data_IF_441560588313
#
_entry.id   IF_441560588313
#
_cell.length_a   1.000
_cell.length_b   1.000
_cell.length_c   1.000
_cell.angle_alpha   90.00
_cell.angle_beta   90.00
_cell.angle_gamma   90.00
#
_symmetry.space_group_name_H-M   'P 1'
#
loop_
_entity.id
_entity.type
_entity.pdbx_description
1 polymer ?
#
# COMPACT_ATOMS: atom_id res chain seq x y z
N UNK A 1 -5.88 11.58 10.60
CA UNK A 1 -5.96 10.48 9.80
C UNK A 1 -7.21 9.54 9.05
N UNK A 2 -7.65 8.79 10.23
CA UNK A 2 -9.07 8.44 10.03
C UNK A 2 -9.90 9.27 9.41
N UNK A 3 -10.50 10.48 9.77
CA UNK A 3 -11.24 11.64 9.43
C UNK A 3 -11.00 11.99 7.63
N UNK A 4 -9.28 11.95 7.38
CA UNK A 4 -9.28 12.17 5.99
C UNK A 4 -9.92 11.34 5.52
N UNK A 5 -9.75 9.84 5.74
CA UNK A 5 -10.12 8.83 4.84
C UNK A 5 -11.43 8.51 4.36
N UNK A 6 -12.16 9.05 5.95
CA UNK A 6 -13.58 8.45 5.86
C UNK A 6 -14.34 9.72 5.14
N UNK A 7 -13.76 11.22 4.77
CA UNK A 7 -14.18 12.20 4.26
C UNK A 7 -13.78 11.95 2.31
N UNK A 8 -12.74 11.23 2.13
CA UNK A 8 -12.09 10.81 0.56
C UNK A 8 -12.64 10.04 0.12
N UNK A 9 -13.23 8.32 0.82
CA UNK A 9 -13.41 7.13 0.34
C UNK A 9 -15.35 6.82 1.11
N UNK A 10 -15.78 7.11 0.13
CA UNK A 10 -16.94 6.50 0.34
C UNK A 10 -17.44 5.18 0.65
N UNK A 11 -18.22 4.54 1.03
CA UNK A 11 -18.53 3.91 1.41
C UNK A 11 -17.90 2.58 2.36
N UNK A 12 -16.33 3.23 2.68
CA UNK A 12 -15.45 2.75 3.56
C UNK A 12 -15.50 3.01 5.05
N UNK A 13 -15.16 2.57 6.33
CA UNK A 13 -14.91 2.72 7.14
C UNK A 13 -13.65 3.09 7.55
N UNK A 14 -13.29 4.43 7.54
CA UNK A 14 -11.74 5.11 7.21
C UNK A 14 -11.34 4.78 9.05
N UNK A 15 -12.14 3.85 10.13
CA UNK A 15 -11.39 3.78 10.78
C UNK A 15 -10.50 2.34 11.18
N UNK A 16 -11.31 1.68 10.15
CA UNK A 16 -11.08 0.43 9.74
C UNK A 16 -10.12 -0.04 8.59
N UNK A 17 -10.39 0.63 7.58
CA UNK A 17 -9.27 0.72 6.63
C UNK A 17 -8.33 1.39 7.10
N UNK A 18 -7.65 2.71 8.05
CA UNK A 18 -6.71 2.98 8.60
C UNK A 18 -5.97 1.75 9.37
N UNK A 19 -6.58 1.06 10.14
CA UNK A 19 -6.22 -0.49 10.82
C UNK A 19 -5.52 -1.74 9.83
N UNK A 20 -6.07 -1.80 9.16
CA UNK A 20 -5.77 -2.44 8.22
C UNK A 20 -4.64 -2.36 7.38
N UNK A 21 -4.58 -0.37 7.06
CA UNK A 21 -3.10 -0.27 6.71
C UNK A 21 -2.04 -0.25 7.19
N UNK A 22 -2.10 0.00 8.66
CA UNK A 22 -1.37 -0.11 9.28
C UNK A 22 -0.95 -1.45 9.82
N UNK A 23 -1.49 -2.19 9.71
CA UNK A 23 -1.10 -3.70 9.71
C UNK A 23 -0.64 -4.71 9.00
N UNK A 24 -0.83 -4.00 7.44
CA UNK A 24 -0.20 -4.24 6.03
C UNK A 24 1.42 -3.62 6.50
N UNK A 25 1.16 -2.43 7.03
CA UNK A 25 2.87 -2.05 6.96
C UNK A 25 3.38 -2.86 7.94
N UNK A 26 2.87 -2.97 9.41
CA UNK A 26 3.59 -3.69 10.27
C UNK A 26 4.20 -5.05 9.86
N UNK A 27 3.16 -5.66 9.10
CA UNK A 27 3.58 -6.93 8.24
C UNK A 27 4.61 -7.45 7.40
N UNK A 28 4.98 -5.50 6.81
CA UNK A 28 5.91 -5.39 5.65
C UNK A 28 7.12 -5.18 6.46
N UNK A 29 7.43 -4.41 7.48
CA UNK A 29 8.38 -4.12 8.11
C UNK A 29 8.70 -5.29 9.08
N UNK A 30 7.94 -5.86 9.22
CA UNK A 30 8.46 -7.43 10.35
C UNK A 30 9.20 -8.49 9.05
N UNK A 31 8.71 -8.67 7.72
CA UNK A 31 9.11 -9.33 6.82
C UNK A 31 10.74 -8.66 6.99
N UNK A 32 10.51 -7.61 6.51
CA UNK A 32 12.07 -6.92 6.02
C UNK A 32 12.73 -6.61 6.90
N UNK A 33 13.06 -6.97 8.35
CA UNK A 33 13.49 -6.51 9.40
C UNK A 33 13.68 -5.13 9.34
N UNK A 34 12.74 -4.17 9.14
CA UNK A 34 13.15 -2.98 9.16
C UNK A 34 12.08 -2.09 9.87
N UNK A 35 12.71 -0.78 9.93
CA UNK A 35 11.87 0.42 10.86
C UNK A 35 11.67 1.39 9.87
N UNK A 36 10.57 2.15 9.59
CA UNK A 36 10.27 3.64 9.02
C UNK A 36 10.04 4.53 9.86
N UNK A 37 11.04 5.84 9.36
CA UNK A 37 10.36 6.71 9.99
C UNK A 37 8.92 7.10 10.49
N UNK A 38 8.67 7.57 11.87
CA UNK A 38 7.03 7.71 12.00
C UNK A 38 7.18 9.07 11.53
N UNK A 39 8.05 10.20 10.51
CA UNK A 39 7.75 11.04 10.14
C UNK A 39 7.11 10.42 8.13
N UNK A 40 7.28 9.51 7.85
CA UNK A 40 6.90 8.67 6.56
C UNK A 40 5.71 8.25 6.85
N UNK A 41 5.07 8.02 7.64
CA UNK A 41 3.90 6.85 8.04
C UNK A 41 2.59 7.56 7.65
N UNK A 42 2.52 8.47 7.96
CA UNK A 42 1.07 8.75 7.26
C UNK A 42 0.85 9.22 6.01
N UNK A 43 1.96 9.90 5.07
CA UNK A 43 2.04 10.17 3.51
C UNK A 43 1.91 8.39 2.92
N UNK A 44 2.37 7.64 3.85
CA UNK A 44 2.62 6.12 3.18
C UNK A 44 0.68 5.39 3.57
N UNK A 45 0.49 5.75 4.54
CA UNK A 45 -1.04 5.56 5.02
C UNK A 45 -2.11 6.04 4.02
N UNK A 46 -1.86 7.41 3.58
CA UNK A 46 -2.61 8.22 2.85
C UNK A 46 -2.49 7.56 1.18
N UNK A 47 -1.51 7.26 0.76
CA UNK A 47 -0.95 7.09 -0.42
C UNK A 47 -2.07 5.22 -0.64
N UNK A 48 -1.32 4.42 0.49
CA UNK A 48 -2.23 2.98 0.12
C UNK A 48 -3.52 3.41 0.35
N UNK A 49 -4.39 4.07 1.22
CA UNK A 49 -6.07 4.41 1.44
C UNK A 49 -6.23 5.15 -0.19
N UNK A 50 -6.08 6.16 -0.66
CA UNK A 50 -6.33 6.47 -2.00
C UNK A 50 -6.04 5.36 -3.00
N UNK A 51 -4.84 4.69 -2.77
CA UNK A 51 -4.64 3.74 -3.88
C UNK A 51 -6.21 2.09 -4.01
N UNK A 52 -6.53 2.24 -2.56
CA UNK A 52 -8.01 1.29 -2.49
C UNK A 52 -8.88 1.67 -2.85
N UNK A 53 -9.13 3.13 -2.95
CA UNK A 53 -10.29 3.76 -3.84
C UNK A 53 -9.88 3.73 -5.36
N UNK A 54 -8.89 3.96 -5.70
CA UNK A 54 -9.05 4.46 -7.27
C UNK A 54 -9.15 2.92 -7.94
N UNK A 55 -8.46 1.63 -7.09
CA UNK A 55 -8.47 0.50 -7.68
C UNK A 55 -10.06 -0.15 -7.46
N UNK A 56 -10.92 0.40 -6.43
CA UNK A 56 -12.19 0.06 -6.55
C UNK A 56 -13.08 0.88 -7.53
N UNK A 57 -12.79 1.82 -7.71
CA UNK A 57 -13.26 2.73 -9.22
C UNK A 57 -12.84 1.82 -9.98
N UNK A 58 -12.00 1.08 -10.37
CA UNK A 58 -11.53 1.06 -11.40
C UNK A 58 -10.22 1.71 -12.28
N UNK A 59 -9.88 2.58 -11.45
CA UNK A 59 -8.91 3.13 -12.15
C UNK A 59 -7.65 3.01 -11.68
N UNK A 60 -6.36 2.77 -12.69
CA UNK A 60 -5.08 2.15 -12.57
C UNK A 60 -3.82 3.42 -12.57
N UNK A 61 -2.70 2.92 -11.54
CA UNK A 61 -2.00 3.91 -11.47
C UNK A 61 -1.02 3.92 -12.43
N UNK A 62 -0.62 5.06 -12.96
CA UNK A 62 0.73 5.57 -13.60
C UNK A 62 1.39 4.18 -13.98
N UNK A 63 1.75 3.77 -15.31
CA UNK A 63 3.13 2.68 -15.46
C UNK A 63 4.30 3.65 -14.43
N UNK A 64 5.04 1.98 -13.30
CA UNK A 64 5.84 2.74 -12.98
C UNK A 64 7.35 3.03 -13.78
N UNK A 65 8.25 3.81 -14.42
CA UNK A 65 9.25 3.53 -14.57
C UNK A 65 9.97 3.09 -14.37
N UNK A 66 10.97 1.69 -15.21
CA UNK A 66 11.69 0.98 -15.01
C UNK A 66 11.19 -0.21 -13.77
N UNK A 67 9.94 -0.26 -14.18
CA UNK A 67 8.94 -1.28 -12.91
C UNK A 67 10.32 -2.69 -12.93
N UNK A 68 10.45 -3.01 -14.16
CA UNK A 68 11.13 -4.63 -14.30
C UNK A 68 12.28 -4.73 -13.25
N UNK A 69 13.22 -3.73 -14.02
CA UNK A 69 14.19 -3.49 -13.53
C UNK A 69 14.36 -3.26 -11.84
N UNK A 70 13.45 -2.38 -11.00
CA UNK A 70 13.72 -1.92 -9.93
C UNK A 70 12.96 -3.35 -9.18
N UNK A 71 11.74 -4.00 -9.90
CA UNK A 71 11.42 -5.44 -9.15
C UNK A 71 12.52 -6.53 -8.73
N UNK A 72 13.63 -6.87 -10.14
CA UNK A 72 14.53 -7.81 -9.75
C UNK A 72 15.60 -7.59 -9.04
N UNK A 73 15.92 -5.25 -9.13
CA UNK A 73 17.24 -5.46 -8.08
C UNK A 73 16.41 -5.22 -6.33
N UNK A 74 15.22 -5.47 -6.30
CA UNK A 74 14.82 -5.34 -4.86
C UNK A 74 13.67 -6.74 -4.67
N UNK A 75 13.83 -7.34 -4.77
CA UNK A 75 13.11 -8.84 -4.44
C UNK A 75 12.47 -8.95 -3.43
N UNK A 76 13.24 -8.55 -2.50
CA UNK A 76 13.35 -8.99 -1.29
C UNK A 76 11.87 -8.32 -0.67
N UNK A 77 11.99 -6.45 -1.04
CA UNK A 77 11.02 -5.47 -0.75
C UNK A 77 9.78 -6.24 -1.80
N UNK A 78 10.13 -6.20 -3.11
CA UNK A 78 8.82 -6.61 -3.81
C UNK A 78 8.09 -7.72 -3.17
N UNK A 79 8.38 -8.53 -2.90
CA UNK A 79 8.40 -10.10 -1.95
C UNK A 79 7.09 -9.62 -0.66
N UNK A 80 7.86 -8.91 0.26
CA UNK A 80 7.01 -8.63 1.67
C UNK A 80 6.25 -7.48 1.40
N UNK A 81 6.05 -6.81 0.38
CA UNK A 81 5.26 -5.70 -0.05
C UNK A 81 3.81 -6.72 -0.36
N UNK A 82 4.04 -7.29 -1.69
CA UNK A 82 3.14 -8.31 -2.37
C UNK A 82 2.59 -9.04 -1.14
N UNK A 83 3.10 -9.85 0.08
CA UNK A 83 2.57 -10.72 0.54
C UNK A 83 1.69 -10.18 1.75
N UNK A 84 2.05 -8.28 1.66
CA UNK A 84 1.49 -7.89 3.17
C UNK A 84 0.01 -7.62 2.71
N UNK A 85 0.07 -7.15 0.94
CA UNK A 85 -1.15 -6.53 1.01
C UNK A 85 -1.96 -7.34 0.66
N UNK A 86 -2.18 -8.66 0.71
CA UNK A 86 -3.07 -9.96 0.17
C UNK A 86 -4.02 -9.63 1.25
N UNK A 87 -4.32 -9.27 2.38
CA UNK A 87 -5.28 -8.68 3.18
C UNK A 87 -6.42 -8.02 2.91
N UNK A 88 -5.56 -6.73 2.85
CA UNK A 88 -6.47 -5.50 1.84
C UNK A 88 -7.03 -6.31 0.52
N UNK A 89 -5.98 -6.93 -0.67
CA UNK A 89 -6.76 -7.01 -1.42
C UNK A 89 -8.06 -8.68 -1.80
N UNK A 90 -8.22 -9.02 -0.41
CA UNK A 90 -9.17 -9.98 -0.04
C UNK A 90 -10.85 -9.26 0.35
N UNK A 91 -10.00 -8.78 1.20
CA UNK A 91 -10.85 -7.59 2.63
C UNK A 91 -12.03 -6.61 1.57
N UNK A 92 -11.00 -6.34 0.29
CA UNK A 92 -11.50 -4.81 -0.45
C UNK A 92 -11.95 -5.29 -1.38
N UNK A 93 -12.10 -6.27 -2.14
CA UNK A 93 -12.29 -7.08 -3.42
C UNK A 93 -11.23 -6.31 -4.33
N UNK A 94 -9.99 -5.68 -4.09
CA UNK A 94 -8.96 -5.48 -4.92
C UNK A 94 -8.03 -6.59 -5.29
N UNK A 95 -7.44 -6.07 -6.46
CA UNK A 95 -6.09 -6.46 -6.92
C UNK A 95 -5.09 -5.61 -7.45
N UNK A 96 -4.26 -5.39 -6.54
CA UNK A 96 -3.00 -4.59 -6.72
C UNK A 96 -2.11 -4.80 -7.75
N UNK A 97 -1.64 -4.01 -8.36
CA UNK A 97 -0.96 -4.30 -9.85
C UNK A 97 0.74 -3.81 -9.49
N UNK A 98 1.36 -4.51 -9.90
CA UNK A 98 3.06 -4.77 -10.23
C UNK A 98 3.04 -2.88 -10.08
N UNK A 99 3.03 -2.08 -10.72
CA UNK A 99 3.17 -0.87 -10.61
C UNK A 99 2.90 -0.33 -9.54
N UNK A 100 1.69 -0.35 -8.41
CA UNK A 100 1.50 -0.02 -7.42
C UNK A 100 1.85 -0.41 -6.62
N UNK A 101 2.52 -1.83 -6.39
CA UNK A 101 3.83 -2.43 -5.88
C UNK A 101 4.90 -1.22 -5.20
N UNK A 102 5.32 -1.01 -6.74
CA UNK A 102 6.53 -0.61 -6.75
C UNK A 102 6.56 1.58 -6.20
N UNK A 103 5.25 1.47 -6.31
CA UNK A 103 5.62 2.82 -5.55
C UNK A 103 5.17 2.91 -4.02
N UNK A 104 4.95 1.51 -3.96
CA UNK A 104 4.64 1.40 -1.66
C UNK A 104 6.30 0.83 -1.78
N UNK A 105 7.05 0.23 -2.68
CA UNK A 105 8.04 -0.09 -2.53
C UNK A 105 9.01 0.96 -1.88
N UNK A 106 9.02 2.09 -2.77
CA UNK A 106 9.63 3.11 -2.69
C UNK A 106 9.70 3.86 -1.17
N UNK A 107 8.55 3.42 -0.54
CA UNK A 107 8.62 3.81 1.29
C UNK A 107 9.93 2.73 2.12
N UNK A 108 10.18 1.90 1.12
CA UNK A 108 10.57 0.49 1.98
C UNK A 108 12.43 0.75 1.87
N UNK A 109 12.93 1.84 0.44
CA UNK A 109 14.36 1.90 0.52
C UNK A 109 15.27 2.63 0.97
#
# INVERSE_FOLDING_TARGET
MEDVITENIEGVDGKELYNDIVDTLNNAKFMLRTELPDSTIPGIVLHIAFMVKRISNGQSASAYEGRESFIEENLNIYEAVKKSLVNLEEKYSIQVSEDEICYIMNFFR
#
